data_IF_095593735614
#
_entry.id   IF_095593735614
#
_cell.length_a   1.000
_cell.length_b   1.000
_cell.length_c   1.000
_cell.angle_alpha   90.00
_cell.angle_beta   90.00
_cell.angle_gamma   90.00
#
_symmetry.space_group_name_H-M   'P 1'
#
loop_
_entity.id
_entity.type
_entity.pdbx_description
1 polymer ?
#
# COMPACT_ATOMS: atom_id res chain seq x y z
N UNK A 1 12.63 -19.17 4.42
CA UNK A 1 13.10 -18.08 3.51
C UNK A 1 14.89 -18.34 3.20
N UNK A 2 15.75 -18.97 3.21
CA UNK A 2 17.00 -18.85 3.34
C UNK A 2 17.66 -18.81 2.20
N UNK A 3 18.32 -17.10 2.69
CA UNK A 3 18.92 -15.83 1.57
C UNK A 3 17.84 -15.18 1.02
N UNK A 4 17.50 -13.44 1.69
CA UNK A 4 16.47 -13.14 1.57
C UNK A 4 16.96 -11.35 0.08
N UNK A 5 18.61 -11.74 0.41
CA UNK A 5 19.07 -10.86 -0.53
C UNK A 5 18.53 -10.36 -2.33
N UNK A 6 17.80 -10.78 -2.55
CA UNK A 6 17.06 -10.85 -3.76
C UNK A 6 15.83 -10.05 -3.74
N UNK A 7 14.98 -9.90 -2.25
CA UNK A 7 13.65 -9.25 -2.36
C UNK A 7 13.98 -8.05 -2.26
N UNK A 8 14.82 -7.35 -1.55
CA UNK A 8 15.25 -6.07 -1.65
C UNK A 8 16.01 -5.51 -2.70
N UNK A 9 16.55 -6.15 -3.62
CA UNK A 9 16.83 -5.39 -4.98
C UNK A 9 15.97 -4.87 -5.68
N UNK A 10 15.08 -4.89 -6.16
CA UNK A 10 13.88 -4.10 -6.44
C UNK A 10 13.59 -2.86 -5.98
N UNK A 11 14.01 -2.22 -4.45
CA UNK A 11 14.04 -0.75 -3.96
C UNK A 11 15.43 -0.22 -4.00
N UNK A 12 16.62 -1.19 -4.23
CA UNK A 12 17.97 -0.71 -4.25
C UNK A 12 18.28 -0.33 -5.89
N UNK A 13 17.26 -0.36 -6.79
CA UNK A 13 17.08 -0.46 -7.70
C UNK A 13 16.83 1.00 -8.43
N UNK A 14 15.75 2.01 -7.33
CA UNK A 14 15.79 2.78 -7.78
C UNK A 14 16.60 4.16 -7.20
N UNK A 15 17.57 3.82 -6.28
CA UNK A 15 18.84 4.65 -6.11
C UNK A 15 18.44 5.60 -5.43
N UNK A 16 17.61 5.49 -4.63
CA UNK A 16 17.04 7.24 -3.63
C UNK A 16 18.25 7.21 -2.69
N UNK A 17 18.55 8.21 -2.18
CA UNK A 17 19.33 8.87 -0.93
C UNK A 17 18.29 9.24 0.01
N UNK A 18 17.00 9.12 0.30
CA UNK A 18 15.77 9.11 0.88
C UNK A 18 14.55 7.65 0.95
N UNK A 19 13.96 7.75 1.77
CA UNK A 19 13.08 6.86 2.14
C UNK A 19 12.06 6.65 1.38
N UNK A 20 11.76 5.31 0.46
CA UNK A 20 10.64 5.39 -0.67
C UNK A 20 9.36 6.24 -0.32
N UNK A 21 9.25 7.03 -1.03
CA UNK A 21 7.97 7.47 -0.81
C UNK A 21 6.71 7.20 -2.16
N UNK A 22 5.70 6.85 -1.46
CA UNK A 22 4.25 6.48 -2.33
C UNK A 22 3.88 7.13 -1.66
N UNK A 23 2.91 8.27 -2.54
CA UNK A 23 1.71 9.19 -2.67
C UNK A 23 0.66 8.95 -3.36
N UNK A 24 -0.64 9.95 -2.77
CA UNK A 24 -1.67 10.08 -3.97
C UNK A 24 -3.08 9.98 -3.05
N UNK A 25 -4.10 9.68 -3.92
CA UNK A 25 -5.20 9.97 -3.19
C UNK A 25 -5.50 8.65 -2.66
N UNK A 26 -5.97 8.33 -1.54
CA UNK A 26 -7.02 7.09 -1.02
C UNK A 26 -7.95 5.98 -1.89
N UNK A 27 -8.75 7.38 -2.64
CA UNK A 27 -9.78 6.97 -3.50
C UNK A 27 -9.32 7.51 -5.08
N UNK A 28 -9.42 6.72 -5.98
CA UNK A 28 -10.19 7.53 -7.49
C UNK A 28 -11.24 7.37 -7.28
N UNK A 29 -11.98 8.96 -7.62
CA UNK A 29 -12.80 9.58 -8.05
C UNK A 29 -13.47 10.05 -9.35
N UNK A 30 -12.35 10.62 -9.59
CA UNK A 30 -12.31 11.38 -11.17
C UNK A 30 -10.83 11.03 -11.54
N UNK A 31 -10.89 11.14 -13.15
CA UNK A 31 -9.37 11.48 -13.77
C UNK A 31 -9.00 12.67 -13.65
N UNK A 32 -9.74 13.91 -13.43
CA UNK A 32 -9.04 15.09 -13.07
C UNK A 32 -8.42 15.47 -12.08
N UNK A 33 -9.41 14.82 -10.80
CA UNK A 33 -8.48 14.27 -9.62
C UNK A 33 -7.12 14.06 -9.59
N UNK A 34 -7.04 12.84 -10.44
CA UNK A 34 -5.99 11.99 -10.26
C UNK A 34 -4.76 12.49 -10.81
N UNK A 35 -5.12 13.20 -11.91
CA UNK A 35 -4.52 14.13 -12.88
C UNK A 35 -3.48 15.47 -12.16
N UNK A 36 -4.30 16.22 -11.65
CA UNK A 36 -4.34 17.18 -10.38
C UNK A 36 -3.24 16.60 -9.64
N UNK A 37 -3.43 15.33 -9.15
CA UNK A 37 -2.53 14.90 -7.76
C UNK A 37 -1.05 14.80 -8.30
N UNK A 38 -1.64 14.32 -9.40
CA UNK A 38 0.04 13.72 -10.01
C UNK A 38 0.63 14.58 -10.58
N UNK A 39 0.17 15.37 -11.21
CA UNK A 39 1.24 16.50 -11.81
C UNK A 39 1.46 17.54 -10.76
N UNK A 40 0.88 17.59 -8.92
CA UNK A 40 1.48 18.23 -8.22
C UNK A 40 2.25 17.84 -7.11
N UNK A 41 2.64 15.97 -7.46
CA UNK A 41 3.75 15.38 -7.01
C UNK A 41 4.49 15.20 -8.22
N UNK A 42 4.53 15.53 -9.44
CA UNK A 42 5.36 15.14 -10.12
C UNK A 42 7.28 16.05 -10.15
N UNK A 43 8.08 15.52 -9.71
CA UNK A 43 9.13 16.65 -9.70
C UNK A 43 9.41 16.93 -8.12
N UNK A 44 8.95 15.74 -7.22
CA UNK A 44 9.11 15.74 -5.70
C UNK A 44 9.47 14.52 -5.81
N UNK A 45 9.86 13.82 -4.73
CA UNK A 45 10.47 12.95 -3.97
C UNK A 45 9.71 12.11 -4.16
N UNK A 46 8.57 11.54 -4.50
CA UNK A 46 7.70 10.85 -4.41
C UNK A 46 8.26 10.00 -5.71
N UNK A 47 8.07 8.95 -5.72
CA UNK A 47 8.40 7.74 -6.82
C UNK A 47 7.42 6.65 -7.49
N UNK A 48 6.74 6.89 -6.45
CA UNK A 48 5.48 5.49 -6.54
C UNK A 48 4.20 6.65 -6.42
N UNK A 49 3.41 6.88 -7.59
CA UNK A 49 2.02 7.82 -7.47
C UNK A 49 0.63 5.99 -6.92
N UNK A 50 0.05 6.59 -5.94
CA UNK A 50 -0.88 5.36 -5.40
C UNK A 50 -2.28 5.99 -5.63
N UNK A 51 -3.40 5.09 -6.13
CA UNK A 51 -4.86 5.34 -5.90
C UNK A 51 -5.19 4.11 -5.90
N UNK A 52 -6.27 4.09 -4.86
CA UNK A 52 -7.40 2.83 -4.64
C UNK A 52 -8.27 2.89 -5.68
N UNK A 53 -8.65 2.30 -6.70
CA UNK A 53 -9.54 2.63 -7.67
C UNK A 53 -10.92 1.15 -7.32
N UNK A 54 -10.44 0.09 -6.11
CA UNK A 54 -11.34 -0.79 -5.91
C UNK A 54 -11.14 -0.37 -4.55
N UNK A 55 -12.23 -0.24 -3.46
CA UNK A 55 -12.57 0.04 -2.23
C UNK A 55 -13.28 -1.43 -1.74
N UNK A 56 -12.61 -2.26 -0.50
CA UNK A 56 -13.21 -2.84 0.35
C UNK A 56 -14.13 -2.30 1.36
N UNK A 57 -15.00 -2.12 1.25
CA UNK A 57 -15.84 -1.31 2.06
C UNK A 57 -17.00 -2.56 3.44
N UNK A 58 -17.06 -2.51 4.48
CA UNK A 58 -17.13 -2.81 5.40
C UNK A 58 -19.26 -2.75 5.28
N UNK A 59 -19.68 -2.23 4.70
CA UNK A 59 -21.03 -1.70 4.79
C UNK A 59 -20.95 -1.70 3.24
N UNK A 60 -22.17 -2.05 2.74
CA UNK A 60 -23.01 -2.16 1.38
C UNK A 60 -23.52 -0.88 1.09
N UNK A 61 -23.44 -0.12 -0.08
CA UNK A 61 -24.06 1.13 -0.49
C UNK A 61 -23.21 2.16 -0.30
N UNK A 62 -21.99 1.86 0.35
CA UNK A 62 -20.71 2.58 0.01
C UNK A 62 -19.95 3.05 -1.19
N UNK A 63 -19.64 3.95 -1.53
CA UNK A 63 -18.71 4.10 -2.57
C UNK A 63 -17.48 2.91 -2.71
N UNK A 64 -17.49 1.88 -3.53
CA UNK A 64 -16.53 0.95 -3.57
C UNK A 64 -15.33 1.51 -4.60
N UNK A 65 -14.91 2.69 -4.92
CA UNK A 65 -14.01 3.02 -6.16
C UNK A 65 -14.92 2.74 -7.49
N UNK A 66 -13.93 3.52 -8.28
CA UNK A 66 -14.56 3.59 -9.59
C UNK A 66 -14.39 2.08 -10.60
N UNK A 67 -13.86 1.68 -10.05
CA UNK A 67 -13.36 0.06 -10.70
C UNK A 67 -12.44 0.20 -11.83
N UNK A 68 -12.51 -0.71 -13.10
CA UNK A 68 -11.76 -0.87 -13.83
C UNK A 68 -11.13 0.59 -14.80
N UNK A 69 -12.04 1.37 -14.45
CA UNK A 69 -11.84 2.66 -15.51
C UNK A 69 -10.85 2.96 -14.73
N UNK A 70 -10.58 3.73 -13.62
CA UNK A 70 -9.72 3.92 -12.94
C UNK A 70 -8.00 3.44 -13.20
N UNK A 71 -8.30 2.28 -14.06
CA UNK A 71 -6.63 1.58 -14.38
C UNK A 71 -6.32 2.75 -15.71
N UNK A 72 -7.38 3.17 -16.61
CA UNK A 72 -6.86 4.01 -17.71
C UNK A 72 -6.05 5.32 -17.53
N UNK A 73 -6.78 5.74 -16.36
CA UNK A 73 -6.48 6.99 -15.55
C UNK A 73 -4.95 7.03 -14.85
N UNK A 74 -4.84 5.68 -14.15
CA UNK A 74 -3.22 5.29 -13.77
C UNK A 74 -2.38 5.25 -15.03
N UNK A 75 -2.67 4.68 -16.30
CA UNK A 75 -2.13 4.65 -17.36
C UNK A 75 -0.94 5.69 -17.90
N UNK A 76 -2.91 7.35 -17.75
CA UNK A 76 -2.46 8.27 -17.91
C UNK A 76 -1.55 9.14 -17.14
N UNK A 77 -1.62 8.60 -15.93
CA UNK A 77 -0.58 9.20 -15.01
C UNK A 77 0.37 9.08 -15.01
N UNK A 78 1.03 7.76 -15.45
CA UNK A 78 2.34 6.91 -15.73
C UNK A 78 2.80 7.34 -16.93
N UNK A 79 2.26 7.99 -18.29
CA UNK A 79 2.04 8.39 -19.35
C UNK A 79 2.92 9.93 -18.71
N UNK A 80 2.03 10.92 -18.37
CA UNK A 80 2.08 12.04 -18.57
C UNK A 80 3.53 12.62 -17.07
N UNK A 81 3.54 12.04 -16.30
CA UNK A 81 4.43 11.92 -14.88
C UNK A 81 5.88 11.40 -15.07
N UNK A 82 5.94 10.17 -15.73
CA UNK A 82 6.54 9.45 -15.33
C UNK A 82 6.92 8.48 -14.17
N UNK A 83 5.95 8.90 -12.91
CA UNK A 83 5.71 8.54 -11.84
C UNK A 83 5.22 6.95 -12.44
N UNK A 84 5.98 5.83 -11.43
CA UNK A 84 5.31 4.53 -11.46
C UNK A 84 4.25 4.57 -10.59
N UNK A 85 3.02 3.54 -11.14
CA UNK A 85 1.68 3.72 -10.39
C UNK A 85 1.55 2.19 -9.62
N UNK A 86 0.68 2.51 -8.95
CA UNK A 86 0.10 1.56 -7.84
C UNK A 86 -1.36 1.46 -7.66
N UNK A 87 -1.61 0.08 -7.56
CA UNK A 87 -3.24 -0.03 -6.65
C UNK A 87 -3.19 -1.33 -5.62
N UNK A 88 -4.45 -0.86 -5.22
CA UNK A 88 -4.69 -2.57 -4.48
C UNK A 88 -5.64 -3.34 -5.28
N UNK A 89 -5.48 -4.74 -5.29
CA UNK A 89 -5.89 -5.90 -5.56
C UNK A 89 -6.47 -6.75 -4.80
N UNK A 90 -7.53 -7.34 -4.84
CA UNK A 90 -8.27 -8.32 -4.09
C UNK A 90 -8.28 -9.42 -4.28
N UNK A 91 -8.36 -9.79 -5.57
CA UNK A 91 -8.47 -11.13 -6.58
C UNK A 91 -7.58 -11.22 -7.98
N UNK A 92 -7.20 -12.39 -8.63
CA UNK A 92 -7.12 -12.57 -9.32
C UNK A 92 -7.48 -11.71 -10.74
N UNK A 93 -9.21 -11.41 -10.97
CA UNK A 93 -9.07 -10.64 -12.11
C UNK A 93 -8.42 -9.06 -11.81
N UNK A 94 -8.71 -8.31 -10.81
CA UNK A 94 -8.14 -7.19 -10.36
C UNK A 94 -6.49 -7.25 -10.45
N UNK A 95 -5.82 -8.31 -10.10
CA UNK A 95 -4.80 -8.62 -10.92
C UNK A 95 -3.99 -8.34 -12.32
N UNK A 96 -4.97 -9.44 -12.91
CA UNK A 96 -4.94 -9.42 -14.27
C UNK A 96 -5.85 -8.40 -15.47
N UNK A 97 -6.39 -7.18 -14.75
CA UNK A 97 -6.71 -6.27 -15.49
C UNK A 97 -5.70 -5.31 -14.84
N UNK A 98 -5.04 -5.24 -13.64
CA UNK A 98 -3.80 -4.31 -13.60
C UNK A 98 -2.78 -4.78 -14.60
N UNK A 99 -2.20 -5.39 -14.94
CA UNK A 99 -1.48 -6.26 -15.56
C UNK A 99 -1.79 -5.60 -16.64
N UNK A 100 -2.72 -5.96 -17.56
CA UNK A 100 -3.10 -5.81 -19.09
C UNK A 100 -3.04 -3.86 -19.38
N UNK A 101 -3.64 -3.14 -18.08
CA UNK A 101 -3.20 -1.26 -17.83
C UNK A 101 -1.84 -1.03 -17.29
N UNK A 102 -0.42 -2.05 -17.45
CA UNK A 102 0.84 -1.88 -16.87
C UNK A 102 0.73 -1.30 -15.42
N UNK A 103 -0.02 -1.36 -15.07
CA UNK A 103 0.42 -0.70 -13.28
C UNK A 103 1.59 -1.47 -12.95
N UNK A 104 2.18 -1.24 -12.31
CA UNK A 104 3.83 -1.36 -11.95
C UNK A 104 3.77 -1.91 -10.30
N UNK A 105 3.14 -1.50 -9.42
CA UNK A 105 2.96 -1.50 -8.31
C UNK A 105 1.76 -2.11 -7.79
N UNK A 106 1.45 -3.58 -7.09
CA UNK A 106 0.07 -3.87 -6.64
C UNK A 106 0.06 -4.39 -5.16
N UNK A 107 -0.19 -3.57 -4.45
CA UNK A 107 -0.72 -3.98 -2.97
C UNK A 107 -2.00 -4.80 -2.66
N UNK A 108 -1.63 -5.48 -1.37
CA UNK A 108 -3.20 -6.56 -0.98
C UNK A 108 -2.92 -5.74 0.31
N UNK A 109 -4.50 -5.45 0.57
CA UNK A 109 -4.70 -4.54 1.73
C UNK A 109 -5.36 -5.48 2.64
N UNK A 110 -5.35 -5.00 3.94
CA UNK A 110 -5.20 -5.58 5.33
C UNK A 110 -6.69 -6.42 5.56
N UNK A 111 -7.45 -6.54 4.60
CA UNK A 111 -8.74 -7.19 5.06
C UNK A 111 -8.72 -8.33 3.56
N UNK A 112 -8.04 -8.21 2.47
CA UNK A 112 -7.76 -9.51 1.85
C UNK A 112 -6.53 -10.28 2.61
N UNK A 113 -5.48 -9.41 3.39
CA UNK A 113 -4.40 -10.50 4.09
C UNK A 113 -4.52 -11.47 5.55
N UNK A 114 -5.69 -11.13 5.75
CA UNK A 114 -6.66 -12.21 6.72
C UNK A 114 -7.06 -13.13 6.16
N UNK A 115 -7.03 -13.22 4.95
CA UNK A 115 -7.98 -14.69 4.01
C UNK A 115 -6.53 -15.47 3.64
N UNK A 116 -6.33 -16.57 3.94
CA UNK A 116 -5.24 -17.22 3.31
C UNK A 116 -5.38 -17.63 1.80
N UNK A 117 -7.46 -17.98 1.66
CA UNK A 117 -7.07 -18.38 0.01
C UNK A 117 -7.36 -17.01 -1.30
N UNK A 118 -7.45 -15.54 -0.47
CA UNK A 118 -7.42 -14.48 -1.39
C UNK A 118 -5.97 -14.41 -1.83
N UNK A 119 -4.81 -14.35 -0.82
CA UNK A 119 -3.72 -14.13 -1.07
C UNK A 119 -3.01 -15.55 -1.67
N UNK A 120 -3.55 -16.50 -1.70
CA UNK A 120 -3.19 -17.54 -2.47
C UNK A 120 -3.33 -17.28 -3.92
N UNK A 121 -4.93 -17.12 -4.22
CA UNK A 121 -5.41 -16.77 -5.70
C UNK A 121 -4.86 -15.62 -5.92
N UNK A 122 -4.30 -14.41 -5.59
CA UNK A 122 -3.58 -13.12 -5.85
C UNK A 122 -2.24 -13.92 -6.10
N UNK A 123 -1.47 -14.72 -5.44
CA UNK A 123 -0.01 -15.01 -5.37
C UNK A 123 0.23 -15.91 -7.03
N UNK A 124 -0.77 -16.81 -7.08
CA UNK A 124 -1.20 -17.72 -8.33
C UNK A 124 -1.12 -17.04 -9.61
N UNK A 125 -2.09 -15.94 -9.22
CA UNK A 125 -2.50 -14.73 -10.60
C UNK A 125 -0.77 -14.13 -10.83
N UNK A 126 -0.51 -13.53 -10.13
CA UNK A 126 1.49 -13.11 -10.34
C UNK A 126 1.95 -14.02 -10.49
N UNK A 127 2.67 -15.11 -10.73
CA UNK A 127 3.17 -15.83 -11.20
C UNK A 127 3.90 -15.66 -12.48
N UNK A 128 5.23 -15.61 -12.35
CA UNK A 128 6.08 -14.89 -13.92
C UNK A 128 6.07 -13.59 -13.84
N UNK A 129 5.29 -13.11 -13.51
CA UNK A 129 5.27 -11.64 -13.49
C UNK A 129 6.47 -11.06 -12.94
N UNK A 130 7.24 -9.75 -13.53
CA UNK A 130 7.63 -8.84 -12.94
C UNK A 130 7.24 -7.56 -11.94
N UNK A 131 6.04 -7.46 -11.58
CA UNK A 131 5.60 -6.87 -10.79
C UNK A 131 5.92 -6.52 -9.47
N UNK A 132 6.05 -5.18 -9.06
CA UNK A 132 6.74 -5.30 -7.37
C UNK A 132 4.90 -5.06 -6.47
N UNK A 133 5.25 -6.19 -5.37
CA UNK A 133 4.17 -6.98 -4.44
C UNK A 133 4.39 -5.94 -3.47
N UNK A 134 3.37 -5.46 -2.75
CA UNK A 134 3.93 -5.07 -1.51
C UNK A 134 2.35 -5.68 -0.62
N UNK A 135 2.24 -6.46 0.47
CA UNK A 135 1.52 -6.80 1.28
C UNK A 135 1.25 -6.34 2.88
N UNK A 136 0.16 -5.54 2.47
CA UNK A 136 -0.70 -4.65 4.47
C UNK A 136 -0.55 -5.92 5.50
N UNK A 137 0.14 -5.27 6.54
CA UNK A 137 -0.49 -5.98 7.43
C UNK A 137 -1.79 -6.23 7.68
N UNK A 138 -2.45 -7.86 8.67
CA UNK A 138 -3.76 -7.98 8.63
C UNK A 138 -4.38 -6.78 9.53
N UNK A 139 -5.52 -6.66 9.19
CA UNK A 139 -6.37 -5.63 10.20
C UNK A 139 -6.28 -5.62 11.65
N UNK A 140 -6.07 -7.21 12.37
CA UNK A 140 -5.69 -7.76 13.49
C UNK A 140 -4.21 -7.81 13.98
N UNK A 141 -3.71 -7.39 15.34
CA UNK A 141 -2.37 -8.02 15.30
C UNK A 141 -2.18 -9.27 15.34
N UNK A 142 -2.02 -9.65 14.19
CA UNK A 142 -1.65 -11.50 13.99
C UNK A 142 -0.56 -11.74 13.36
N UNK A 143 1.00 -11.52 14.37
CA UNK A 143 2.07 -11.56 13.21
C UNK A 143 2.04 -13.16 12.14
N UNK A 144 1.82 -14.15 13.08
CA UNK A 144 1.54 -15.65 11.95
C UNK A 144 0.70 -15.14 11.03
N UNK A 145 -0.17 -14.75 10.60
CA UNK A 145 -1.20 -14.56 9.73
C UNK A 145 -0.71 -13.33 8.22
N UNK A 146 0.22 -12.77 9.09
CA UNK A 146 1.03 -11.62 8.53
C UNK A 146 2.04 -12.74 7.59
N UNK A 147 3.36 -13.56 8.57
CA UNK A 147 4.23 -14.26 7.81
C UNK A 147 4.11 -15.40 7.01
N UNK A 148 2.24 -15.64 7.28
CA UNK A 148 1.39 -16.99 6.34
C UNK A 148 1.61 -16.19 4.40
N UNK A 149 0.76 -14.95 4.72
CA UNK A 149 0.64 -13.94 3.49
C UNK A 149 1.97 -13.68 2.57
N UNK A 150 3.43 -13.60 3.49
CA UNK A 150 4.65 -13.25 2.82
C UNK A 150 4.83 -14.77 2.21
N UNK A 151 5.16 -15.53 3.27
CA UNK A 151 5.08 -16.98 2.65
C UNK A 151 4.99 -17.68 1.35
N UNK A 152 3.18 -17.49 1.28
CA UNK A 152 2.85 -17.48 0.10
C UNK A 152 3.48 -16.86 -0.87
N UNK A 153 3.05 -15.41 -1.17
CA UNK A 153 3.54 -14.63 -2.02
C UNK A 153 5.15 -15.42 -2.47
N UNK A 154 6.18 -15.24 -1.13
CA UNK A 154 6.93 -15.89 -1.97
C UNK A 154 7.39 -17.41 -2.44
N UNK A 155 6.62 -17.79 -1.82
CA UNK A 155 6.89 -19.28 -2.95
C UNK A 155 5.96 -19.16 -4.10
N UNK A 156 5.33 -18.66 -4.41
CA UNK A 156 4.78 -18.18 -5.87
C UNK A 156 5.98 -17.72 -6.86
N UNK A 157 6.94 -17.80 -6.40
CA UNK A 157 7.89 -16.89 -6.91
C UNK A 157 8.53 -15.50 -7.19
N UNK A 158 7.71 -14.53 -6.53
CA UNK A 158 7.70 -13.42 -6.14
C UNK A 158 8.71 -12.51 -6.08
N UNK A 159 9.59 -11.92 -7.05
CA UNK A 159 11.08 -11.21 -6.81
C UNK A 159 10.53 -10.19 -5.83
N UNK A 160 9.91 -9.35 -6.55
CA UNK A 160 9.55 -8.07 -6.00
C UNK A 160 9.01 -7.86 -4.97
N UNK A 161 8.85 -8.23 -4.00
CA UNK A 161 8.07 -8.66 -2.47
C UNK A 161 8.41 -7.63 -1.26
N UNK A 162 7.43 -6.90 -1.11
CA UNK A 162 7.37 -5.85 0.24
C UNK A 162 6.57 -5.85 1.08
N UNK A 163 6.69 -5.29 1.85
CA UNK A 163 5.43 -5.27 3.65
C UNK A 163 5.12 -4.03 3.39
N UNK A 164 3.83 -3.49 3.81
CA UNK A 164 3.36 -2.21 4.68
C UNK A 164 2.71 -2.29 5.64
N UNK A 165 3.44 -1.94 6.77
CA UNK A 165 2.20 -1.79 7.89
C UNK A 165 1.64 -0.39 8.36
N UNK A 166 -0.02 -0.66 8.28
CA UNK A 166 -0.66 0.47 8.56
C UNK A 166 -1.61 0.27 9.85
N UNK A 167 -0.91 -0.16 10.65
CA UNK A 167 -1.40 -0.28 12.21
C UNK A 167 -2.73 -1.07 12.17
N UNK A 168 -3.12 -1.69 13.29
CA UNK A 168 -4.10 -2.73 13.72
C UNK A 168 -5.29 -2.37 14.37
N UNK A 169 -6.39 -2.84 13.89
CA UNK A 169 -7.63 -2.66 14.67
C UNK A 169 -7.30 -3.22 16.09
N UNK A 170 -7.92 -2.02 17.13
CA UNK A 170 -8.24 -2.41 18.31
C UNK A 170 -9.42 -1.96 18.74
N UNK A 171 -9.87 -3.05 19.56
CA UNK A 171 -11.15 -2.82 20.64
C UNK A 171 -11.42 -1.25 21.44
N UNK A 172 -9.72 -1.27 22.30
CA UNK A 172 -9.56 -0.51 22.95
C UNK A 172 -9.60 1.57 22.05
N UNK A 173 -9.93 2.35 22.64
CA UNK A 173 -10.16 3.37 22.33
C UNK A 173 -8.44 4.40 22.30
N UNK A 174 -8.34 4.60 21.36
CA UNK A 174 -6.64 5.18 20.93
C UNK A 174 -6.92 6.71 20.66
N UNK A 175 -5.45 7.00 20.62
CA UNK A 175 -5.03 8.61 20.11
C UNK A 175 -5.37 7.75 18.40
N UNK A 176 -4.88 6.87 18.12
CA UNK A 176 -4.93 6.07 16.57
C UNK A 176 -6.19 5.98 16.21
N UNK A 177 -6.47 5.86 14.55
CA UNK A 177 -7.57 4.79 14.21
C UNK A 177 -6.79 3.70 14.11
N UNK A 178 -5.89 3.41 13.78
CA UNK A 178 -5.22 1.88 14.19
C UNK A 178 -4.19 1.74 14.92
N UNK A 179 -4.09 0.77 16.06
CA UNK A 179 -2.73 1.78 16.61
C UNK A 179 -1.45 0.68 16.31
N UNK A 180 -0.27 1.51 16.07
CA UNK A 180 0.67 0.79 15.83
C UNK A 180 1.39 -0.14 16.00
N UNK A 181 1.37 -1.24 17.28
CA UNK A 181 1.88 -2.00 17.97
C UNK A 181 3.04 -2.23 17.38
N UNK A 182 3.89 -0.81 17.36
CA UNK A 182 5.67 -1.30 16.83
C UNK A 182 6.31 -2.62 16.75
N UNK A 183 6.11 -3.34 18.06
CA UNK A 183 6.60 -4.33 18.67
C UNK A 183 6.11 -5.51 17.37
N UNK A 184 5.21 -5.65 16.72
CA UNK A 184 4.64 -6.68 15.45
C UNK A 184 5.65 -6.24 14.38
N UNK A 185 6.15 -4.99 13.60
CA UNK A 185 6.74 -5.05 12.17
C UNK A 185 8.17 -4.53 12.61
N UNK A 186 8.59 -4.46 14.10
CA UNK A 186 9.96 -5.03 14.25
C UNK A 186 10.28 -6.51 14.51
N UNK A 187 9.77 -7.34 15.02
CA UNK A 187 10.00 -8.77 15.09
C UNK A 187 9.65 -9.36 13.43
N UNK A 188 9.06 -8.64 12.84
CA UNK A 188 8.67 -8.86 11.07
C UNK A 188 10.63 -8.78 10.54
N UNK A 189 10.88 -7.12 10.96
CA UNK A 189 12.25 -6.71 10.52
C UNK A 189 13.05 -7.95 10.41
N UNK A 190 13.53 -8.52 12.02
CA UNK A 190 14.28 -9.20 12.86
C UNK A 190 14.44 -10.70 12.39
N UNK A 191 12.94 -11.12 12.16
CA UNK A 191 12.76 -12.28 10.98
C UNK A 191 13.58 -12.32 9.60
N UNK A 192 12.91 -11.09 8.70
CA UNK A 192 13.03 -10.91 7.38
C UNK A 192 13.81 -9.78 6.93
N UNK A 193 15.33 -9.92 7.46
CA UNK A 193 15.57 -8.37 7.82
C UNK A 193 16.27 -7.82 5.92
N UNK A 194 15.96 -8.53 5.06
CA UNK A 194 15.96 -7.79 3.77
C UNK A 194 14.52 -7.87 2.93
N UNK A 195 13.35 -7.81 3.61
CA UNK A 195 11.96 -7.61 3.31
C UNK A 195 12.11 -6.15 3.05
N UNK A 196 11.50 -5.34 2.02
CA UNK A 196 11.27 -4.35 2.57
C UNK A 196 9.70 -3.78 3.27
N UNK A 197 10.36 -3.10 4.35
CA UNK A 197 9.20 -2.65 5.11
C UNK A 197 8.16 -0.96 4.85
N UNK A 198 7.72 -0.62 4.51
CA UNK A 198 6.83 0.75 4.28
C UNK A 198 5.84 0.79 5.38
N UNK A 199 6.14 2.46 5.83
CA UNK A 199 4.87 2.32 7.10
C UNK A 199 3.59 3.19 5.62
N UNK A 200 2.50 2.71 6.53
CA UNK A 200 1.01 3.43 6.06
C UNK A 200 0.65 4.81 7.12
N UNK A 201 1.68 6.03 7.44
CA UNK A 201 0.99 6.37 8.82
C UNK A 201 -0.80 7.47 8.38
N UNK A 202 -0.91 7.14 7.01
CA UNK A 202 -2.31 7.76 6.79
C UNK A 202 -3.51 7.03 7.75
N UNK A 203 -3.01 5.43 7.80
CA UNK A 203 -4.05 4.58 7.88
C UNK A 203 -3.77 4.37 9.26
N UNK A 204 -2.38 4.84 10.19
CA UNK A 204 -2.37 4.71 11.43
C UNK A 204 -3.12 5.68 11.90
N UNK A 205 -2.65 6.95 11.81
CA UNK A 205 -3.15 8.15 12.48
C UNK A 205 -4.96 8.07 12.46
N UNK A 206 -4.97 8.68 10.66
CA UNK A 206 -7.05 8.87 10.68
C UNK A 206 -6.97 10.04 10.97
N UNK A 207 -5.45 10.99 10.89
CA UNK A 207 -5.77 12.56 11.44
C UNK A 207 -4.27 12.99 10.99
N UNK A 208 -4.32 14.41 10.60
CA UNK A 208 -3.09 14.96 10.36
C UNK A 208 -2.12 15.15 11.16
N UNK A 209 -2.13 15.88 12.37
CA UNK A 209 -1.76 16.22 13.24
C UNK A 209 -0.88 15.19 13.97
N UNK A 210 -0.63 14.00 13.75
CA UNK A 210 -0.04 12.54 14.15
C UNK A 210 0.85 12.25 12.81
N UNK A 211 0.76 12.66 11.53
CA UNK A 211 1.33 11.91 10.74
C UNK A 211 3.09 12.62 10.61
N UNK A 212 3.29 13.26 10.91
CA UNK A 212 4.80 13.88 11.26
C UNK A 212 5.46 12.94 12.31
N UNK A 213 4.80 13.15 13.76
CA UNK A 213 5.31 11.99 14.28
C UNK A 213 5.29 10.53 14.51
N UNK A 214 4.34 10.05 13.53
CA UNK A 214 4.62 8.74 13.17
C UNK A 214 5.06 8.29 12.08
N UNK A 215 5.43 9.13 10.99
CA UNK A 215 6.52 8.93 10.19
C UNK A 215 7.79 8.86 10.21
N UNK A 216 7.94 10.06 11.33
CA UNK A 216 9.49 10.19 12.01
C UNK A 216 9.56 8.47 12.93
N UNK A 217 8.67 8.08 13.72
CA UNK A 217 8.92 6.84 14.63
C UNK A 217 9.21 5.87 13.54
N UNK A 218 8.66 6.06 12.49
CA UNK A 218 8.93 4.46 11.56
C UNK A 218 10.26 4.50 10.90
N UNK A 219 10.72 5.67 9.87
CA UNK A 219 12.15 6.00 10.03
C UNK A 219 13.14 5.93 11.02
N UNK A 220 12.95 5.71 12.55
CA UNK A 220 13.86 5.92 13.32
C UNK A 220 13.97 4.52 13.95
N UNK A 221 12.62 3.75 13.30
CA UNK A 221 12.85 2.15 13.38
C UNK A 221 13.35 1.78 11.84
N UNK A 222 14.13 2.26 11.12
CA UNK A 222 14.36 1.87 10.31
C UNK A 222 13.82 1.70 8.61
N UNK A 223 12.20 1.97 9.27
CA UNK A 223 11.35 1.76 7.84
C UNK A 223 11.97 1.99 6.48
N UNK A 224 11.79 1.20 5.50
CA UNK A 224 12.12 1.83 3.86
C UNK A 224 11.50 2.87 3.45
N UNK A 225 10.78 3.53 3.62
CA UNK A 225 9.47 3.92 2.88
C UNK A 225 8.47 4.20 3.43
N UNK A 226 7.18 5.39 3.23
CA UNK A 226 6.51 5.90 3.74
C UNK A 226 5.56 5.49 2.28
N UNK A 227 4.02 5.11 2.83
CA UNK A 227 2.91 4.98 1.87
C UNK A 227 2.10 5.93 2.64
N UNK A 228 1.79 7.44 1.53
CA UNK A 228 1.12 8.78 2.05
C UNK A 228 -0.20 8.94 1.37
N UNK A 229 -1.28 9.24 1.73
CA UNK A 229 -2.42 9.52 1.64
C UNK A 229 -2.53 11.20 0.96
N UNK A 230 -2.38 11.40 -0.04
CA UNK A 230 -2.51 13.31 -0.37
C UNK A 230 -4.02 13.52 -1.34
N UNK A 231 -4.28 14.62 -1.19
CA UNK A 231 -5.76 14.77 -1.69
C UNK A 231 -5.39 16.33 -2.37
N UNK A 232 -6.37 16.79 -3.56
CA UNK A 232 -5.79 18.28 -3.67
C UNK A 232 -6.06 19.13 -2.93
N UNK A 233 -6.95 19.26 -1.57
CA UNK A 233 -7.25 20.27 -1.04
C UNK A 233 -5.87 20.03 0.38
N UNK A 234 -4.77 20.75 0.19
CA UNK A 234 -4.16 21.05 1.81
C UNK A 234 -4.76 20.31 2.61
N UNK A 235 -6.50 21.02 2.67
CA UNK A 235 -6.97 20.89 3.81
C UNK A 235 -7.70 19.47 4.27
N UNK A 236 -7.73 18.67 2.89
CA UNK A 236 -7.84 17.28 3.14
C UNK A 236 -6.92 16.41 2.40
N UNK A 237 -6.26 16.02 3.49
CA UNK A 237 -5.24 14.64 3.36
C UNK A 237 -6.78 13.85 3.90
N UNK A 238 -7.18 13.13 3.44
CA UNK A 238 -8.18 12.27 3.19
C UNK A 238 -8.62 12.07 4.54
N UNK A 239 -8.99 12.98 5.35
CA UNK A 239 -10.42 12.50 5.70
C UNK A 239 -11.09 11.61 5.33
N UNK A 240 -11.06 9.85 6.09
CA UNK A 240 -12.29 8.65 5.58
C UNK A 240 -13.41 9.86 5.41
N UNK A 241 -14.26 9.80 4.40
CA UNK A 241 -14.83 10.83 3.79
C UNK A 241 -16.28 10.67 5.23
N UNK A 242 -16.74 11.87 5.31
CA UNK A 242 -17.35 12.32 6.89
C UNK A 242 -19.05 11.59 6.83
N UNK A 243 -19.30 10.31 5.53
CA UNK A 243 -19.97 9.41 5.43
C UNK A 243 -19.79 8.45 6.79
N UNK A 244 -18.29 8.03 7.10
CA UNK A 244 -18.36 6.97 8.01
C UNK A 244 -18.55 7.59 9.24
N UNK A 245 -19.24 8.68 9.77
CA UNK A 245 -19.73 9.28 10.80
C UNK A 245 -21.50 9.00 11.21
N UNK A 246 -22.15 8.44 10.49
CA UNK A 246 -23.60 8.04 11.22
C UNK A 246 -23.35 6.79 12.00
#
# INVERSE_FOLDING_TARGET
>A
MKNNKKLRKWLDDFKLDHPLVIAGPCSAETEAQMMSIANELKGSDVSIFRAGIWKPRTRPGMFEGVGSIGLKWLQKVKKETGLLTATEVANANHVKLAIEHDVDVLWIGARSTVSPFIVQEIADALEGTDKIVLIKNPVNPDLALWYGGIERLYSSDIKKLGVIHRGFSTYSKSKFRNNPEWQIPIELQNKYPDLPLICDPSHICGRRDLLHEVSQISLDLNFDGLMIESHLSLIHISEPTRQDRI
#
